data_IF_660166409016
#
_entry.id   IF_660166409016
#
_cell.length_a   1.000
_cell.length_b   1.000
_cell.length_c   1.000
_cell.angle_alpha   90.00
_cell.angle_beta   90.00
_cell.angle_gamma   90.00
#
_symmetry.space_group_name_H-M   'P 1'
#
loop_
_entity.id
_entity.type
_entity.pdbx_description
1 polymer ?
#
# COMPACT_ATOMS: atom_id res chain seq x y z
N UNK A 1 86.42 33.26 -5.79
CA UNK A 1 86.38 34.34 -4.87
C UNK A 1 86.36 35.69 -5.42
N UNK A 2 85.15 36.73 -5.49
CA UNK A 2 84.41 38.15 -5.83
C UNK A 2 84.17 38.16 -7.22
N UNK A 3 83.14 38.84 -7.93
CA UNK A 3 82.10 39.29 -6.69
C UNK A 3 80.94 40.30 -7.68
N UNK A 4 79.63 40.08 -8.01
CA UNK A 4 78.16 41.03 -8.42
C UNK A 4 78.30 41.72 -9.54
N UNK A 5 77.72 41.34 -10.43
CA UNK A 5 76.87 42.22 -11.05
C UNK A 5 76.29 43.89 -11.04
N UNK A 6 75.55 44.63 -11.73
CA UNK A 6 75.42 44.70 -13.32
C UNK A 6 74.29 46.01 -13.44
N UNK A 7 74.27 45.88 -14.93
CA UNK A 7 73.21 47.05 -15.22
C UNK A 7 74.38 48.04 -16.25
N UNK A 8 73.38 48.83 -17.60
CA UNK A 8 71.85 48.93 -17.62
C UNK A 8 71.77 49.44 -19.46
N UNK A 9 70.69 49.22 -19.75
CA UNK A 9 70.54 49.71 -21.24
C UNK A 9 68.93 49.76 -21.91
N UNK A 10 68.69 50.74 -21.69
CA UNK A 10 67.88 51.60 -22.69
C UNK A 10 66.51 51.06 -23.57
N UNK A 11 65.22 52.30 -23.35
CA UNK A 11 63.90 51.70 -23.61
C UNK A 11 63.80 52.26 -25.42
N UNK A 12 62.53 51.44 -25.53
CA UNK A 12 62.08 51.24 -26.91
C UNK A 12 60.83 51.66 -26.63
N UNK A 13 59.97 52.20 -27.18
CA UNK A 13 58.11 52.27 -26.67
C UNK A 13 57.87 51.92 -28.40
N UNK A 14 56.64 50.97 -27.99
CA UNK A 14 56.19 50.50 -29.32
C UNK A 14 54.00 50.12 -28.63
N UNK A 15 53.43 50.96 -29.05
CA UNK A 15 52.34 50.44 -28.50
C UNK A 15 51.42 49.81 -29.56
N UNK A 16 51.30 48.22 -29.63
CA UNK A 16 50.19 47.05 -30.46
C UNK A 16 48.92 46.85 -29.12
N UNK A 17 48.07 47.41 -29.39
CA UNK A 17 46.74 47.14 -28.51
C UNK A 17 46.83 45.23 -29.20
N UNK A 18 47.08 44.56 -28.58
CA UNK A 18 46.54 43.40 -28.87
C UNK A 18 45.97 42.72 -27.20
N UNK A 19 44.59 42.83 -27.18
CA UNK A 19 43.91 42.03 -26.74
C UNK A 19 44.45 40.66 -25.29
N UNK A 20 45.33 40.57 -24.55
CA UNK A 20 45.45 39.45 -23.94
C UNK A 20 44.48 38.48 -23.04
N UNK A 21 44.26 37.33 -23.31
CA UNK A 21 44.16 36.51 -22.83
C UNK A 21 44.95 36.11 -21.44
N UNK A 22 44.25 35.67 -20.39
CA UNK A 22 45.29 35.32 -19.13
C UNK A 22 44.87 35.68 -17.86
N UNK A 23 43.81 34.47 -16.86
CA UNK A 23 43.93 34.74 -15.45
C UNK A 23 42.40 34.29 -14.57
N UNK A 24 42.67 32.32 -14.37
CA UNK A 24 42.03 32.27 -13.41
C UNK A 24 40.11 31.47 -13.58
N UNK A 25 40.40 30.14 -13.56
CA UNK A 25 39.18 29.51 -13.75
C UNK A 25 38.66 30.01 -12.48
N UNK A 26 37.35 30.13 -12.45
CA UNK A 26 36.21 29.27 -11.68
C UNK A 26 35.15 29.20 -13.09
N UNK A 27 35.49 27.78 -13.16
CA UNK A 27 34.08 27.03 -14.39
C UNK A 27 33.71 26.76 -12.84
N UNK A 28 32.48 27.65 -12.40
CA UNK A 28 31.50 27.39 -11.35
C UNK A 28 30.75 26.74 -12.27
N UNK A 29 31.14 24.73 -12.56
CA UNK A 29 30.33 24.01 -12.81
C UNK A 29 29.79 23.38 -11.58
N UNK A 30 28.66 24.29 -10.96
CA UNK A 30 27.42 24.29 -10.70
C UNK A 30 26.74 22.83 -11.14
N UNK A 31 27.33 21.48 -10.66
CA UNK A 31 26.31 20.92 -10.96
C UNK A 31 24.93 20.78 -10.56
N UNK A 32 24.34 21.20 -11.96
CA UNK A 32 23.24 21.53 -11.32
C UNK A 32 22.58 19.69 -10.96
N UNK A 33 22.79 19.58 -9.43
CA UNK A 33 21.66 18.27 -8.60
C UNK A 33 20.75 18.59 -9.88
N UNK A 34 19.92 17.34 -10.69
CA UNK A 34 18.83 17.10 -11.12
C UNK A 34 17.76 17.34 -9.99
N UNK A 35 17.04 18.34 -9.06
CA UNK A 35 16.60 18.32 -8.23
C UNK A 35 15.22 17.74 -8.23
N UNK A 36 15.15 16.64 -8.22
CA UNK A 36 13.70 15.50 -8.00
C UNK A 36 13.66 15.65 -6.61
N UNK A 37 12.21 15.89 -6.65
CA UNK A 37 11.36 15.75 -5.42
C UNK A 37 11.56 14.28 -4.75
N UNK A 38 12.21 13.61 -3.58
CA UNK A 38 12.32 12.88 -3.59
C UNK A 38 11.45 12.18 -2.12
N UNK A 39 11.15 11.09 -2.48
CA UNK A 39 9.91 10.44 -1.26
C UNK A 39 10.66 8.96 -0.64
N UNK A 40 10.74 9.47 0.63
CA UNK A 40 10.61 8.35 1.81
C UNK A 40 9.54 7.20 2.06
N UNK A 41 9.65 6.17 1.52
CA UNK A 41 8.37 5.53 2.02
C UNK A 41 8.99 4.41 3.14
N UNK A 42 8.60 4.77 4.17
CA UNK A 42 8.44 4.04 5.94
C UNK A 42 7.78 3.22 5.99
N UNK A 43 8.14 1.98 6.11
CA UNK A 43 7.36 0.66 6.57
C UNK A 43 7.74 -0.25 8.01
N UNK A 44 6.07 0.20 8.74
CA UNK A 44 6.15 -0.59 9.86
C UNK A 44 6.29 -1.83 9.49
N UNK A 45 6.80 -2.81 8.79
CA UNK A 45 6.87 -3.96 8.59
C UNK A 45 8.41 -4.30 8.01
N UNK A 46 7.66 -5.21 6.31
CA UNK A 46 8.80 -5.14 5.45
C UNK A 46 8.00 -5.85 4.24
N UNK A 47 8.74 -5.47 3.18
CA UNK A 47 8.56 -5.61 2.12
C UNK A 47 8.33 -7.32 1.76
N UNK A 48 7.67 -7.84 0.22
CA UNK A 48 7.12 -9.16 0.38
C UNK A 48 6.21 -9.81 0.96
N UNK A 49 5.46 -9.26 1.55
CA UNK A 49 4.19 -9.49 1.88
C UNK A 49 2.68 -9.95 0.48
N UNK A 50 3.33 -9.69 -0.62
CA UNK A 50 2.80 -9.91 -1.73
C UNK A 50 1.62 -9.02 -1.59
N UNK A 51 1.07 -8.03 -1.19
CA UNK A 51 0.06 -7.33 -0.88
C UNK A 51 -0.15 -6.02 -0.73
N UNK A 52 0.13 -5.33 0.69
CA UNK A 52 -0.16 -4.12 0.78
C UNK A 52 1.10 -3.32 0.71
N UNK A 53 2.40 -3.72 1.31
CA UNK A 53 3.18 -2.97 1.33
C UNK A 53 4.03 -3.16 0.43
N UNK A 54 3.70 -4.47 -0.84
CA UNK A 54 4.98 -4.33 -2.14
C UNK A 54 3.79 -3.46 -2.71
N UNK A 55 2.19 -3.27 -2.75
CA UNK A 55 1.52 -2.31 -3.62
C UNK A 55 1.78 -1.13 -3.46
N UNK A 56 2.32 -0.44 -1.85
CA UNK A 56 2.46 0.99 -2.18
C UNK A 56 4.44 1.00 -2.89
N UNK A 57 4.80 0.32 -2.56
CA UNK A 57 6.10 0.21 -2.96
C UNK A 57 6.27 0.26 -4.77
N UNK A 58 5.62 -0.68 -5.18
CA UNK A 58 5.56 -0.95 -6.84
C UNK A 58 4.94 1.19 -7.41
N UNK A 59 3.95 1.55 -6.54
CA UNK A 59 3.25 2.58 -6.95
C UNK A 59 4.42 3.78 -6.77
N UNK A 60 4.95 3.79 -5.92
CA UNK A 60 6.00 5.14 -5.65
C UNK A 60 7.31 4.91 -6.68
N UNK A 61 7.70 3.56 -6.62
CA UNK A 61 8.96 3.31 -8.29
C UNK A 61 8.20 3.41 -9.54
N UNK A 62 6.94 3.42 -9.38
CA UNK A 62 6.49 4.04 -10.70
C UNK A 62 6.78 5.48 -10.74
N UNK A 63 5.88 5.86 -9.64
CA UNK A 63 6.74 7.25 -9.67
C UNK A 63 8.12 8.23 -9.99
N UNK A 64 8.76 7.22 -9.59
CA UNK A 64 10.16 7.14 -9.54
C UNK A 64 10.94 7.25 -11.25
N UNK A 65 10.07 6.30 -11.50
CA UNK A 65 10.43 5.62 -13.11
C UNK A 65 9.96 6.57 -14.44
N UNK A 66 8.54 6.73 -13.91
CA UNK A 66 7.29 7.74 -14.82
C UNK A 66 7.72 9.25 -14.47
N UNK A 67 7.49 9.52 -13.18
CA UNK A 67 7.29 10.93 -12.94
C UNK A 67 8.68 11.39 -12.46
N UNK A 68 9.79 11.14 -12.41
CA UNK A 68 11.21 11.66 -11.84
C UNK A 68 11.59 12.16 -10.67
N UNK A 69 10.82 11.12 -9.57
CA UNK A 69 11.05 11.23 -8.02
C UNK A 69 12.28 10.75 -8.03
N UNK A 70 12.70 10.63 -6.75
CA UNK A 70 13.29 9.69 -6.38
C UNK A 70 12.92 8.62 -5.03
N UNK A 71 12.91 7.58 -4.73
CA UNK A 71 12.50 6.85 -3.88
C UNK A 71 14.11 6.09 -2.92
N UNK A 72 13.41 6.68 -1.62
CA UNK A 72 14.08 5.90 -0.89
C UNK A 72 13.13 4.97 0.26
N UNK A 73 13.17 3.68 0.60
CA UNK A 73 11.88 2.72 1.40
C UNK A 73 13.31 2.42 2.77
N UNK A 74 12.72 2.44 3.84
CA UNK A 74 13.05 2.39 4.88
C UNK A 74 12.21 1.03 5.80
N UNK A 75 12.46 -0.27 6.13
CA UNK A 75 11.72 -1.05 6.70
C UNK A 75 12.32 -1.07 8.63
N UNK A 76 10.76 -1.15 9.12
CA UNK A 76 11.18 -0.75 10.70
C UNK A 76 11.07 -1.90 10.76
N UNK A 77 10.57 -3.27 10.07
CA UNK A 77 10.35 -4.47 10.91
C UNK A 77 9.30 -4.77 11.42
N UNK A 78 8.74 -5.80 12.08
CA UNK A 78 7.53 -6.09 12.91
C UNK A 78 7.35 -5.48 14.31
N UNK A 79 8.78 -5.21 15.32
CA UNK A 79 8.75 -4.76 16.13
C UNK A 79 8.42 -3.23 16.68
N UNK A 80 7.10 -3.62 17.18
CA UNK A 80 6.69 -2.41 17.87
C UNK A 80 7.72 -1.66 18.24
N UNK A 81 8.00 -1.69 19.18
CA UNK A 81 9.11 -1.00 19.72
C UNK A 81 10.37 -0.26 19.20
N UNK A 82 10.63 -0.68 18.13
CA UNK A 82 11.32 -0.13 17.13
C UNK A 82 10.85 0.89 15.93
N UNK A 83 9.28 1.10 15.95
CA UNK A 83 8.82 2.40 15.48
C UNK A 83 8.54 3.54 15.50
N UNK A 84 8.35 3.72 16.93
CA UNK A 84 8.03 5.46 17.11
C UNK A 84 10.05 5.61 16.69
N UNK A 85 11.26 5.52 17.45
CA UNK A 85 12.45 5.74 17.34
C UNK A 85 12.29 5.28 15.64
N UNK A 86 12.44 4.71 14.80
CA UNK A 86 12.30 4.53 13.76
C UNK A 86 11.55 5.66 12.83
N UNK A 87 10.06 6.25 13.21
CA UNK A 87 9.39 7.39 12.71
C UNK A 87 10.32 8.51 13.16
N UNK A 88 10.69 8.69 14.31
CA UNK A 88 10.99 10.08 14.76
C UNK A 88 12.79 9.96 13.97
N UNK A 89 13.70 9.10 14.18
CA UNK A 89 15.10 9.06 12.45
C UNK A 89 14.74 9.55 11.80
N UNK A 90 13.71 8.46 11.15
CA UNK A 90 13.15 8.82 9.27
C UNK A 90 12.49 10.40 9.38
N UNK A 91 11.65 11.16 10.11
CA UNK A 91 11.40 12.39 9.67
C UNK A 91 12.47 13.52 10.09
N UNK A 92 13.35 13.33 11.14
CA UNK A 92 15.01 13.80 11.72
C UNK A 92 15.62 14.04 10.33
N UNK A 93 15.79 12.75 9.31
CA UNK A 93 16.72 13.27 8.45
C UNK A 93 16.22 13.98 7.36
N UNK A 94 17.16 14.62 6.70
CA UNK A 94 17.23 15.73 5.47
C UNK A 94 17.29 15.24 3.81
N UNK A 95 17.43 13.68 3.78
CA UNK A 95 17.35 13.38 2.47
C UNK A 95 15.69 12.97 2.39
N UNK A 96 15.00 13.67 2.41
CA UNK A 96 13.94 13.52 1.57
C UNK A 96 12.71 14.89 1.84
N UNK A 97 11.70 14.73 0.42
CA UNK A 97 11.23 16.35 1.18
C UNK A 97 9.44 15.77 1.17
N UNK A 98 9.19 14.53 0.80
CA UNK A 98 7.84 13.84 1.12
C UNK A 98 8.28 12.33 1.74
N UNK A 99 7.35 12.77 3.37
CA UNK A 99 7.49 11.38 3.63
C UNK A 99 6.27 10.33 3.96
N UNK A 100 6.41 9.24 3.13
CA UNK A 100 4.92 8.10 3.05
C UNK A 100 4.53 7.29 4.01
N UNK A 101 4.17 7.13 4.63
CA UNK A 101 4.10 6.05 5.35
C UNK A 101 2.46 5.77 5.93
N UNK A 102 1.95 4.51 6.10
CA UNK A 102 0.46 4.06 6.30
C UNK A 102 0.80 2.80 7.65
N UNK A 103 -0.65 2.72 7.51
CA UNK A 103 -1.72 1.63 9.01
C UNK A 103 -1.80 2.34 9.74
N UNK A 104 -2.67 1.74 10.45
CA UNK A 104 -3.67 2.67 11.71
C UNK A 104 -2.51 2.85 12.72
N UNK A 105 -1.91 1.95 13.45
CA UNK A 105 -0.63 2.41 14.09
C UNK A 105 0.81 3.73 13.83
N UNK A 106 0.26 4.21 12.48
CA UNK A 106 1.46 4.80 11.93
C UNK A 106 0.87 6.35 11.98
N UNK A 107 -0.53 6.27 12.15
CA UNK A 107 -0.88 7.65 12.06
C UNK A 107 -1.25 8.55 13.18
N UNK A 108 -0.39 8.25 14.58
CA UNK A 108 -0.26 8.71 16.22
C UNK A 108 1.00 9.30 15.67
N UNK A 109 2.15 8.45 15.35
CA UNK A 109 4.08 8.87 15.05
C UNK A 109 3.66 10.12 14.03
N UNK A 110 3.18 10.06 12.82
CA UNK A 110 2.76 11.20 11.97
C UNK A 110 2.38 12.16 12.48
N UNK A 111 1.02 11.88 13.39
CA UNK A 111 0.64 13.40 13.91
C UNK A 111 1.22 14.33 15.08
N UNK A 112 1.94 13.68 15.72
CA UNK A 112 3.19 14.02 16.27
C UNK A 112 4.27 14.49 16.14
N UNK A 113 4.74 14.23 15.03
CA UNK A 113 5.79 14.66 14.51
C UNK A 113 5.79 15.42 13.04
N UNK A 114 4.86 15.24 12.24
CA UNK A 114 4.51 16.31 11.17
C UNK A 114 4.64 18.32 11.52
N UNK A 115 4.06 18.45 12.63
CA UNK A 115 3.62 19.73 13.45
C UNK A 115 5.50 20.06 13.09
N UNK A 116 6.42 19.31 13.62
CA UNK A 116 7.73 19.54 13.88
C UNK A 116 8.60 20.08 12.70
N UNK A 117 8.08 19.59 11.15
CA UNK A 117 8.65 19.47 10.23
C UNK A 117 8.01 20.50 9.46
N UNK A 118 7.83 21.40 9.43
CA UNK A 118 6.57 22.07 8.75
C UNK A 118 6.82 22.28 6.95
N UNK A 119 8.05 22.34 6.90
CA UNK A 119 8.75 22.40 5.46
C UNK A 119 8.89 21.28 4.75
N UNK A 120 8.13 20.12 5.51
CA UNK A 120 8.26 18.55 5.11
C UNK A 120 7.11 18.26 4.59
N UNK A 121 6.48 17.46 3.42
CA UNK A 121 5.23 16.84 3.14
C UNK A 121 5.23 15.64 3.53
N UNK A 122 4.08 14.96 4.21
CA UNK A 122 3.88 14.02 4.64
C UNK A 122 2.14 13.19 4.58
N UNK A 123 2.57 11.88 3.49
CA UNK A 123 1.62 11.31 3.28
C UNK A 123 1.20 10.17 4.22
N UNK A 124 -0.11 9.91 4.25
CA UNK A 124 -0.67 8.65 5.25
C UNK A 124 -1.37 8.03 4.13
N UNK A 125 -1.03 7.03 4.31
CA UNK A 125 -2.37 5.89 3.50
C UNK A 125 -2.78 4.70 4.95
N UNK A 126 -3.75 4.04 4.16
CA UNK A 126 -4.52 3.35 5.09
C UNK A 126 -5.47 3.88 6.08
N UNK A 127 -5.23 4.47 6.65
CA UNK A 127 -5.90 5.60 7.95
C UNK A 127 -5.56 7.17 7.83
N UNK A 128 -6.12 7.56 8.89
CA UNK A 128 -6.10 8.80 8.65
C UNK A 128 -5.53 9.99 10.25
N UNK A 129 -4.68 11.05 9.80
CA UNK A 129 -4.13 11.32 11.46
C UNK A 129 -5.46 12.10 11.66
N UNK A 130 -5.52 12.43 12.91
CA UNK A 130 -6.31 13.21 13.62
C UNK A 130 -6.03 14.84 12.85
N UNK A 131 -6.82 15.14 12.12
CA UNK A 131 -7.07 16.75 11.72
C UNK A 131 -7.83 17.91 12.63
N UNK A 132 -8.02 17.41 13.82
CA UNK A 132 -9.19 18.43 14.59
C UNK A 132 -7.81 19.13 15.44
N UNK A 133 -6.58 18.24 15.68
CA UNK A 133 -5.73 18.82 16.36
C UNK A 133 -5.57 18.43 17.95
N UNK A 134 -6.90 17.11 18.45
CA UNK A 134 -6.71 16.82 19.63
C UNK A 134 -5.52 16.05 19.98
N UNK A 135 -5.08 15.21 18.99
CA UNK A 135 -3.97 14.15 19.28
C UNK A 135 -2.46 14.00 18.20
N UNK A 136 -1.93 15.06 19.33
CA UNK A 136 -0.57 14.86 18.56
C UNK A 136 -0.37 16.25 17.24
N UNK A 137 -1.11 16.36 16.39
CA UNK A 137 -1.14 17.35 15.55
C UNK A 137 -1.61 18.96 15.81
N UNK A 138 -0.39 19.17 16.70
CA UNK A 138 -0.57 20.85 17.15
C UNK A 138 -1.02 22.30 16.08
N UNK A 139 -0.72 21.57 14.80
CA UNK A 139 -1.05 22.37 13.45
C UNK A 139 -1.72 22.19 12.70
N UNK A 140 -2.70 21.30 12.92
CA UNK A 140 -4.36 20.53 12.41
C UNK A 140 -3.46 19.83 11.35
N UNK A 141 -2.43 18.98 11.39
CA UNK A 141 -1.43 18.56 10.13
C UNK A 141 -1.86 19.08 8.82
N UNK A 142 -1.67 20.52 8.81
CA UNK A 142 -1.50 21.28 7.56
C UNK A 142 -0.15 20.85 6.09
N UNK A 143 0.33 20.21 6.44
CA UNK A 143 1.38 19.64 5.63
C UNK A 143 1.42 17.64 5.61
N UNK A 144 -0.07 17.40 6.11
CA UNK A 144 0.01 15.99 6.38
C UNK A 144 -1.05 15.54 4.64
N UNK A 145 -1.31 14.92 3.97
CA UNK A 145 -2.41 14.60 3.31
C UNK A 145 -2.59 12.90 3.55
N UNK A 146 -3.73 12.29 3.86
CA UNK A 146 -4.47 11.40 4.26
C UNK A 146 -5.07 10.77 3.30
N UNK A 147 -4.42 9.62 2.94
CA UNK A 147 -5.77 8.73 2.25
C UNK A 147 -6.06 7.49 2.64
N UNK A 148 -7.35 7.52 2.81
CA UNK A 148 -8.23 5.75 3.37
C UNK A 148 -9.06 5.37 2.41
N UNK A 149 -9.26 4.07 2.67
CA UNK A 149 -9.51 3.31 1.36
C UNK A 149 -11.11 2.74 1.93
N UNK A 150 -12.20 2.51 1.49
CA UNK A 150 -13.56 1.90 1.48
C UNK A 150 -13.45 0.45 0.88
N UNK A 151 -12.65 0.00 2.66
CA UNK A 151 -12.43 -1.65 2.29
C UNK A 151 -13.34 -2.27 2.61
N UNK A 152 -14.59 -1.58 2.68
CA UNK A 152 -15.94 -2.41 3.18
C UNK A 152 -16.38 -2.57 1.96
N UNK A 153 -16.18 -1.84 0.66
CA UNK A 153 -17.03 -2.31 -0.41
C UNK A 153 -16.66 -3.52 -0.95
N UNK A 154 -15.16 -3.90 -0.88
CA UNK A 154 -14.40 -4.95 -1.32
C UNK A 154 -14.70 -5.73 -0.71
N UNK A 155 -14.54 -5.74 0.36
CA UNK A 155 -15.40 -7.00 1.25
C UNK A 155 -16.76 -7.45 1.34
N UNK A 156 -17.35 -6.58 1.13
CA UNK A 156 -19.08 -7.04 0.42
C UNK A 156 -18.55 -7.26 -1.11
N UNK A 157 -18.01 -7.55 -1.91
CA UNK A 157 -17.76 -8.10 -3.04
C UNK A 157 -17.54 -9.66 -2.95
N UNK A 158 -16.01 -9.60 -2.14
CA UNK A 158 -15.84 -10.97 -1.48
C UNK A 158 -17.02 -11.72 -0.93
N UNK A 159 -17.72 -11.03 -0.03
CA UNK A 159 -18.70 -11.83 0.62
C UNK A 159 -19.72 -12.14 -0.30
N UNK A 160 -20.03 -11.81 -1.19
CA UNK A 160 -20.70 -11.76 -2.42
C UNK A 160 -20.75 -12.77 -3.02
N UNK A 161 -19.24 -12.77 -3.77
CA UNK A 161 -18.75 -13.95 -4.56
C UNK A 161 -18.02 -14.99 -3.42
N UNK A 162 -18.20 -15.25 -2.36
CA UNK A 162 -17.86 -16.38 -1.74
C UNK A 162 -19.17 -16.75 -1.54
N UNK A 163 -20.31 -16.70 -1.55
CA UNK A 163 -21.66 -17.02 -1.01
C UNK A 163 -22.21 -17.27 -2.42
N UNK A 164 -22.09 -16.72 -3.55
CA UNK A 164 -22.58 -17.51 -4.51
C UNK A 164 -21.98 -18.66 -5.23
N UNK A 165 -20.22 -18.68 -5.01
CA UNK A 165 -19.69 -19.99 -5.51
C UNK A 165 -19.58 -21.26 -4.45
N UNK A 166 -20.48 -20.97 -2.97
CA UNK A 166 -20.68 -21.92 -2.39
C UNK A 166 -21.90 -22.56 -2.49
N UNK A 167 -23.16 -21.55 -2.68
CA UNK A 167 -24.38 -21.98 -2.78
C UNK A 167 -24.54 -22.71 -4.07
N UNK A 168 -23.55 -22.20 -5.36
CA UNK A 168 -23.90 -22.58 -6.69
C UNK A 168 -23.23 -24.17 -7.11
N UNK A 169 -22.89 -24.49 -5.91
CA UNK A 169 -21.25 -25.49 -5.91
C UNK A 169 -20.17 -25.24 -7.03
N UNK A 170 -19.86 -23.99 -7.35
CA UNK A 170 -18.91 -23.67 -8.60
C UNK A 170 -17.70 -23.72 -7.78
N UNK A 171 -16.86 -24.51 -6.77
CA UNK A 171 -15.65 -25.28 -6.32
C UNK A 171 -15.43 -26.37 -6.40
N UNK A 172 -14.75 -26.66 -7.37
CA UNK A 172 -14.91 -28.13 -7.78
C UNK A 172 -13.71 -28.69 -6.65
N UNK A 173 -14.39 -30.16 -5.91
CA UNK A 173 -13.98 -30.51 -5.14
C UNK A 173 -14.21 -30.60 -3.66
N UNK A 174 -15.34 -28.84 -3.57
CA UNK A 174 -15.99 -28.03 -2.78
C UNK A 174 -17.23 -28.27 -2.50
N UNK A 175 -17.74 -29.16 -3.50
CA UNK A 175 -19.19 -28.95 -4.02
C UNK A 175 -20.24 -29.22 -2.88
N UNK A 176 -19.63 -30.49 -1.57
CA UNK A 176 -20.13 -30.28 -0.21
C UNK A 176 -20.29 -29.44 0.99
N UNK A 177 -19.49 -28.24 0.52
CA UNK A 177 -19.07 -27.62 1.52
C UNK A 177 -19.94 -26.67 1.12
N UNK A 178 -20.09 -25.98 3.12
CA UNK A 178 -21.00 -24.38 3.21
C UNK A 178 -20.37 -23.77 4.28
N UNK A 179 -19.21 -23.74 4.16
CA UNK A 179 -18.60 -23.07 5.07
C UNK A 179 -17.02 -22.13 4.17
N UNK A 180 -17.40 -20.48 4.59
CA UNK A 180 -16.40 -19.99 4.29
C UNK A 180 -15.50 -19.32 5.17
N UNK A 181 -14.01 -19.40 5.20
CA UNK A 181 -13.13 -17.95 6.42
C UNK A 181 -12.92 -17.17 6.19
N UNK A 182 -12.50 -16.35 7.07
CA UNK A 182 -11.83 -14.78 6.93
C UNK A 182 -10.74 -15.11 7.93
N UNK A 183 -9.45 -14.87 7.55
CA UNK A 183 -8.26 -14.76 8.54
C UNK A 183 -7.90 -13.35 8.72
N UNK A 184 -8.57 -12.39 9.88
CA UNK A 184 -8.17 -11.19 9.68
C UNK A 184 -6.75 -11.17 10.54
N UNK A 185 -5.74 -10.03 10.31
CA UNK A 185 -4.73 -9.66 11.01
C UNK A 185 -4.62 -9.88 12.64
N UNK A 186 -5.54 -8.64 12.60
CA UNK A 186 -5.68 -8.31 13.94
C UNK A 186 -7.42 -7.00 14.11
N UNK A 187 -7.86 -7.53 15.47
CA UNK A 187 -9.19 -6.93 15.51
C UNK A 187 -8.56 -5.52 15.53
N UNK A 188 -8.50 -4.46 14.72
CA UNK A 188 -8.59 -2.79 14.65
C UNK A 188 -9.56 -2.54 13.24
N UNK A 189 -9.81 -1.52 13.43
CA UNK A 189 -11.15 -0.51 12.28
C UNK A 189 -11.27 -1.13 11.06
N UNK A 190 -9.93 -0.98 10.19
CA UNK A 190 -9.46 -1.38 9.15
C UNK A 190 -9.71 -2.73 8.70
N UNK A 191 -9.64 -3.88 9.51
CA UNK A 191 -9.94 -4.92 9.37
C UNK A 191 -11.28 -5.90 9.41
N UNK A 192 -11.84 -4.75 10.37
CA UNK A 192 -13.27 -5.11 10.74
C UNK A 192 -14.22 -4.44 9.83
N UNK A 193 -13.73 -2.85 9.24
CA UNK A 193 -14.33 -2.82 8.06
C UNK A 193 -14.68 -3.39 6.74
N UNK A 194 -13.31 -4.48 6.39
CA UNK A 194 -13.54 -5.45 5.19
C UNK A 194 -14.20 -6.34 5.76
N UNK A 195 -14.20 -7.06 7.00
CA UNK A 195 -14.93 -8.22 7.49
C UNK A 195 -16.44 -8.07 7.60
N UNK A 196 -17.37 -6.66 8.28
CA UNK A 196 -18.11 -6.14 7.78
C UNK A 196 -18.79 -6.13 6.66
N UNK A 197 -17.97 -5.76 5.67
CA UNK A 197 -18.54 -5.81 4.06
C UNK A 197 -18.57 -7.25 3.69
N UNK A 198 -17.96 -7.99 3.90
CA UNK A 198 -17.66 -9.38 3.63
C UNK A 198 -19.13 -9.91 4.28
N UNK A 199 -19.85 -9.91 5.13
CA UNK A 199 -20.57 -10.24 6.54
C UNK A 199 -21.77 -9.72 5.52
N UNK A 200 -22.01 -8.16 5.11
CA UNK A 200 -22.96 -7.48 4.44
C UNK A 200 -23.38 -9.10 2.87
N UNK A 201 -22.10 -8.54 2.27
CA UNK A 201 -22.20 -9.13 0.89
C UNK A 201 -22.87 -10.75 0.93
N UNK A 202 -22.06 -11.32 1.53
CA UNK A 202 -22.23 -12.79 1.97
C UNK A 202 -23.76 -12.75 2.26
N UNK A 203 -24.39 -11.89 3.13
CA UNK A 203 -25.51 -12.06 3.46
C UNK A 203 -26.75 -11.56 2.33
N UNK A 204 -26.15 -10.53 1.59
CA UNK A 204 -26.99 -10.20 0.14
C UNK A 204 -27.45 -11.08 -0.79
N UNK A 205 -25.87 -11.94 -1.21
CA UNK A 205 -25.94 -13.15 -2.11
C UNK A 205 -26.97 -14.41 -1.41
N UNK A 206 -27.67 -14.21 -0.34
CA UNK A 206 -28.50 -15.82 0.08
C UNK A 206 -27.88 -16.26 1.26
N UNK A 207 -26.75 -15.77 1.56
CA UNK A 207 -26.07 -16.73 3.12
C UNK A 207 -26.97 -16.71 4.15
N UNK A 208 -28.03 -17.99 3.95
CA UNK A 208 -28.84 -18.39 4.81
C UNK A 208 -28.72 -19.57 5.03
N UNK A 209 -27.81 -20.54 4.84
CA UNK A 209 -27.37 -22.13 5.09
C UNK A 209 -25.90 -22.09 5.13
N UNK A 210 -24.88 -21.09 4.47
CA UNK A 210 -24.12 -21.08 4.91
C UNK A 210 -23.53 -20.83 5.81
N UNK A 211 -22.40 -21.15 6.16
CA UNK A 211 -21.44 -20.11 7.61
C UNK A 211 -20.37 -19.47 7.23
N UNK A 212 -20.08 -18.31 8.10
CA UNK A 212 -18.77 -17.45 7.94
C UNK A 212 -18.13 -17.92 9.31
N UNK A 213 -16.93 -18.16 9.02
CA UNK A 213 -15.87 -18.47 10.03
C UNK A 213 -14.83 -16.90 10.17
N UNK A 214 -14.88 -16.81 11.45
CA UNK A 214 -13.82 -15.69 11.30
C UNK A 214 -12.77 -15.42 12.34
N UNK A 215 -11.60 -15.66 12.05
CA UNK A 215 -10.15 -15.71 13.21
C UNK A 215 -9.38 -14.47 13.14
N UNK A 216 -8.73 -14.21 14.15
CA UNK A 216 -7.32 -13.54 13.93
C UNK A 216 -6.36 -14.11 14.07
N UNK A 217 -5.53 -13.88 13.11
CA UNK A 217 -3.71 -14.15 14.04
C UNK A 217 -2.69 -13.72 15.36
N UNK A 218 -3.87 -12.68 15.56
CA UNK A 218 -3.34 -11.65 16.78
C UNK A 218 -1.89 -12.22 17.37
N UNK A 219 -1.42 -12.12 18.27
CA UNK A 219 -0.07 -12.19 18.75
C UNK A 219 0.48 -10.48 18.44
N UNK A 220 1.70 -10.98 18.60
CA UNK A 220 2.59 -9.45 18.32
C UNK A 220 3.37 -8.81 17.06
N UNK A 221 3.06 -9.96 16.06
CA UNK A 221 3.45 -9.59 14.72
C UNK A 221 1.91 -9.86 13.98
N UNK A 222 0.92 -9.72 13.85
CA UNK A 222 -0.40 -9.85 13.41
C UNK A 222 -0.45 -9.94 11.97
N UNK A 223 0.79 -9.20 11.08
CA UNK A 223 0.61 -8.95 10.04
C UNK A 223 1.42 -9.63 9.46
N UNK A 224 2.72 -10.28 10.18
CA UNK A 224 3.88 -11.16 10.09
C UNK A 224 4.34 -12.44 10.46
N UNK A 225 3.16 -12.92 10.60
CA UNK A 225 3.48 -14.81 11.26
C UNK A 225 2.66 -15.99 10.04
N UNK A 226 3.03 -16.03 9.19
CA UNK A 226 3.10 -16.78 8.00
C UNK A 226 1.66 -18.19 8.54
N UNK A 227 3.16 -18.56 9.33
CA UNK A 227 3.11 -20.15 10.11
C UNK A 227 1.58 -19.83 11.30
N UNK A 228 1.49 -19.11 11.94
CA UNK A 228 -0.14 -18.90 12.35
C UNK A 228 -1.45 -18.73 11.38
N UNK A 229 -0.89 -17.64 10.29
CA UNK A 229 -2.00 -17.80 9.37
C UNK A 229 -2.40 -19.31 8.85
N UNK A 230 -1.09 -19.96 8.54
CA UNK A 230 -1.53 -21.33 8.09
C UNK A 230 -2.24 -22.13 9.24
N UNK A 231 -2.19 -21.75 10.72
CA UNK A 231 -2.51 -22.93 11.21
C UNK A 231 -4.28 -22.38 11.16
N UNK A 232 -4.33 -21.59 11.45
CA UNK A 232 -5.81 -21.19 11.72
C UNK A 232 -6.62 -21.52 10.36
N UNK A 233 -6.19 -21.19 9.10
CA UNK A 233 -6.75 -21.86 8.00
C UNK A 233 -6.57 -22.91 7.82
N UNK A 234 -5.63 -23.55 8.31
CA UNK A 234 -5.86 -25.38 8.42
C UNK A 234 -6.98 -25.38 8.97
N UNK A 235 -7.07 -25.38 10.20
CA UNK A 235 -8.26 -25.49 11.01
C UNK A 235 -9.86 -24.89 10.38
N UNK A 236 -9.78 -23.76 9.79
CA UNK A 236 -10.73 -23.43 9.07
C UNK A 236 -11.11 -24.60 7.45
N UNK A 237 -10.37 -25.23 7.34
CA UNK A 237 -10.29 -26.05 6.14
C UNK A 237 -10.63 -27.47 6.58
N UNK A 238 -10.00 -28.05 7.41
CA UNK A 238 -10.49 -29.48 8.38
C UNK A 238 -11.98 -28.59 9.12
N UNK A 239 -12.88 -27.63 9.32
CA UNK A 239 -14.25 -27.77 10.08
C UNK A 239 -14.60 -27.19 8.34
N UNK A 240 -14.56 -27.80 7.62
CA UNK A 240 -15.32 -28.00 5.99
C UNK A 240 -15.04 -26.32 5.66
N UNK A 241 -14.32 -25.54 5.58
CA UNK A 241 -14.42 -24.28 4.48
C UNK A 241 -14.10 -24.76 3.21
N UNK A 242 -14.69 -24.23 2.17
CA UNK A 242 -14.71 -24.37 0.73
C UNK A 242 -13.44 -22.98 0.02
N UNK A 243 -13.54 -22.12 0.80
CA UNK A 243 -12.76 -20.98 0.74
C UNK A 243 -12.41 -20.53 2.16
N UNK A 244 -11.23 -19.93 2.24
CA UNK A 244 -10.53 -18.88 3.41
C UNK A 244 -10.28 -17.85 2.76
N UNK A 245 -10.21 -16.19 2.80
CA UNK A 245 -9.90 -15.24 2.81
C UNK A 245 -8.83 -14.71 3.71
N UNK A 246 -7.76 -14.49 3.06
CA UNK A 246 -7.26 -13.78 4.18
C UNK A 246 -6.77 -12.33 4.19
N UNK A 247 -7.23 -11.41 5.33
CA UNK A 247 -7.10 -10.00 5.39
C UNK A 247 -5.94 -9.99 6.59
N UNK A 248 -4.79 -10.41 5.88
CA UNK A 248 -3.87 -10.24 7.19
C UNK A 248 -2.26 -9.75 6.64
N UNK A 249 -1.75 -9.70 5.73
CA UNK A 249 -0.97 -9.38 4.74
C UNK A 249 0.03 -10.32 4.97
N UNK A 250 0.96 -10.48 5.31
CA UNK A 250 2.50 -11.01 5.12
C UNK A 250 1.91 -12.48 6.04
N UNK A 251 1.17 -12.34 6.86
CA UNK A 251 0.54 -13.47 7.38
C UNK A 251 -0.40 -14.67 6.50
N UNK A 252 -0.80 -13.56 6.15
CA UNK A 252 -2.05 -14.28 4.83
C UNK A 252 -1.18 -15.32 3.84
N UNK A 253 -0.05 -15.08 3.66
CA UNK A 253 0.60 -16.18 2.77
C UNK A 253 0.89 -17.85 3.39
N UNK A 254 0.90 -18.00 4.72
CA UNK A 254 0.48 -19.58 5.26
C UNK A 254 -1.55 -19.57 4.42
N UNK A 255 -1.96 -19.26 4.39
CA UNK A 255 -3.49 -19.04 3.96
C UNK A 255 -3.56 -19.90 2.38
N UNK A 256 -2.80 -19.68 1.37
CA UNK A 256 -2.05 -20.08 0.24
C UNK A 256 -1.68 -21.62 0.45
N UNK A 257 -0.81 -21.40 1.31
CA UNK A 257 -0.23 -22.87 1.36
C UNK A 257 -1.03 -23.81 1.60
N UNK A 258 -1.85 -23.58 3.01
CA UNK A 258 -2.63 -24.73 3.49
C UNK A 258 -3.68 -24.77 2.42
N UNK A 259 -4.59 -24.02 1.67
CA UNK A 259 -5.17 -23.92 0.69
C UNK A 259 -5.00 -24.90 -0.57
N UNK A 260 -3.88 -24.82 -0.23
CA UNK A 260 -3.00 -25.64 -1.89
C UNK A 260 -2.62 -27.43 -0.98
N UNK A 261 -2.50 -27.53 0.61
CA UNK A 261 -2.90 -28.53 1.27
C UNK A 261 -3.73 -29.13 0.89
N UNK A 262 -4.82 -28.38 1.33
CA UNK A 262 -6.35 -29.28 1.48
C UNK A 262 -6.89 -29.63 0.07
N UNK A 263 -6.76 -28.72 -1.17
CA UNK A 263 -7.30 -29.09 -2.56
C UNK A 263 -8.26 -27.81 -2.37
N UNK A 264 -8.00 -26.71 -1.57
CA UNK A 264 -9.54 -25.36 -1.28
C UNK A 264 -8.88 -24.37 -2.49
N UNK A 265 -9.96 -23.57 -1.61
CA UNK A 265 -9.93 -22.21 -2.68
C UNK A 265 -9.56 -21.11 -1.75
N UNK A 266 -9.02 -20.11 -2.37
CA UNK A 266 -8.65 -18.83 -1.42
C UNK A 266 -9.19 -17.54 -2.37
N UNK A 267 -9.43 -16.23 -1.48
CA UNK A 267 -9.02 -15.26 -2.45
C UNK A 267 -7.85 -14.45 -2.40
N UNK A 268 -7.36 -13.81 -2.91
CA UNK A 268 -5.96 -12.65 -2.21
C UNK A 268 -6.74 -11.65 -1.69
N UNK A 269 -5.94 -10.35 -1.78
CA UNK A 269 -5.83 -9.02 -0.95
C UNK A 269 -5.27 -8.13 -1.16
N UNK A 270 -5.43 -6.66 -0.92
CA UNK A 270 -4.59 -5.48 -1.84
C UNK A 270 -3.89 -5.73 -3.17
N UNK A 271 -3.37 -6.26 -3.48
CA UNK A 271 -2.60 -7.35 -4.70
C UNK A 271 -3.34 -8.30 -5.39
N UNK A 272 -3.24 -7.95 -6.92
CA UNK A 272 -3.30 -9.41 -7.51
C UNK A 272 -2.32 -10.63 -7.11
N UNK A 273 -2.35 -11.20 -5.84
CA UNK A 273 -1.92 -12.32 -5.22
C UNK A 273 -1.80 -13.60 -6.41
N UNK A 274 -2.92 -13.70 -7.25
CA UNK A 274 -2.86 -14.98 -8.65
C UNK A 274 -1.36 -14.74 -9.42
N UNK A 275 -1.13 -12.78 -9.29
CA UNK A 275 0.17 -13.01 -10.44
C UNK A 275 1.28 -12.41 -9.34
N UNK A 276 1.29 -12.19 -8.05
CA UNK A 276 2.36 -12.04 -6.94
C UNK A 276 3.19 -12.89 -6.64
N UNK A 277 2.18 -14.33 -6.22
CA UNK A 277 2.44 -15.56 -5.59
C UNK A 277 3.48 -16.49 -7.27
N UNK A 278 4.78 -17.32 -6.34
CA UNK A 278 5.75 -17.69 -7.52
C UNK A 278 5.15 -19.40 -7.51
N UNK A 279 4.60 -20.04 -6.61
CA UNK A 279 4.06 -21.13 -6.06
C UNK A 279 2.96 -21.34 -6.95
N UNK A 280 3.11 -22.49 -8.11
CA UNK A 280 1.90 -23.09 -9.15
C UNK A 280 0.95 -23.61 -7.90
N UNK A 281 1.07 -24.55 -7.31
CA UNK A 281 -0.06 -24.92 -6.24
C UNK A 281 -0.73 -23.81 -5.62
N UNK A 282 -0.22 -23.01 -4.97
CA UNK A 282 -0.80 -22.08 -4.22
C UNK A 282 -1.54 -20.58 -5.24
N UNK A 283 -1.11 -20.55 -6.61
CA UNK A 283 -1.47 -19.50 -6.96
C UNK A 283 -2.95 -20.18 -7.62
N UNK A 284 -2.85 -21.73 -8.07
CA UNK A 284 -4.17 -22.08 -9.07
C UNK A 284 -5.16 -22.06 -7.73
N UNK A 285 -4.94 -21.88 -6.51
CA UNK A 285 -6.26 -21.91 -4.97
C UNK A 285 -6.85 -20.76 -5.46
N UNK A 286 -6.08 -19.42 -5.58
CA UNK A 286 -6.69 -18.23 -5.76
C UNK A 286 -8.01 -18.15 -6.55
N UNK A 287 -9.27 -17.88 -6.36
CA UNK A 287 -10.29 -17.45 -7.59
C UNK A 287 -10.20 -16.39 -8.12
N UNK A 288 -9.63 -15.05 -6.81
CA UNK A 288 -9.46 -14.00 -7.22
C UNK A 288 -8.75 -13.40 -6.24
N UNK A 289 -8.04 -11.93 -6.37
CA UNK A 289 -8.01 -10.82 -5.19
C UNK A 289 -8.81 -9.56 -5.05
N UNK A 290 -9.55 -9.27 -3.88
CA UNK A 290 -10.15 -8.31 -3.43
C UNK A 290 -8.79 -7.25 -3.70
N UNK A 291 -8.79 -6.44 -4.24
CA UNK A 291 -7.70 -5.52 -4.48
C UNK A 291 -7.62 -4.22 -3.52
N UNK A 292 -6.83 -3.61 -3.15
CA UNK A 292 -6.92 -1.99 -2.54
C UNK A 292 -5.73 -1.79 -3.02
N UNK A 293 -5.77 -0.78 -4.05
CA UNK A 293 -4.83 -0.34 -4.78
C UNK A 293 -4.01 0.89 -4.18
N UNK A 294 -3.28 0.32 -3.29
CA UNK A 294 -2.28 1.38 -2.26
C UNK A 294 -1.31 2.13 -3.13
N UNK A 295 -0.58 1.31 -4.09
CA UNK A 295 0.09 1.69 -5.00
C UNK A 295 -0.43 2.32 -6.08
N UNK A 296 -1.38 2.43 -6.63
CA UNK A 296 -2.37 3.39 -7.15
C UNK A 296 -3.10 4.59 -6.65
N UNK A 297 -3.02 4.54 -5.19
CA UNK A 297 -3.37 5.64 -4.74
C UNK A 297 -2.42 6.53 -4.37
N UNK A 298 -1.13 6.30 -4.09
CA UNK A 298 0.29 6.59 -4.01
C UNK A 298 0.91 7.42 -5.02
N UNK A 299 0.63 6.93 -6.32
CA UNK A 299 0.94 7.21 -7.66
C UNK A 299 0.34 8.27 -8.06
N UNK A 300 -0.96 7.89 -7.35
CA UNK A 300 -2.07 9.41 -7.70
C UNK A 300 -1.68 10.50 -7.09
N UNK A 301 -1.12 10.61 -5.84
CA UNK A 301 -0.57 11.26 -5.49
C UNK A 301 0.85 12.31 -5.41
N UNK A 302 1.22 11.22 -6.05
CA UNK A 302 2.85 12.02 -6.92
C UNK A 302 2.34 12.86 -8.07
N UNK A 303 1.29 12.43 -8.56
CA UNK A 303 0.88 13.05 -10.27
C UNK A 303 0.02 14.33 -9.62
N UNK A 304 -0.36 14.33 -8.92
CA UNK A 304 -1.21 15.26 -8.29
C UNK A 304 0.00 16.68 -7.23
N UNK A 305 0.93 15.89 -7.09
CA UNK A 305 2.14 17.24 -5.95
C UNK A 305 3.33 17.55 -7.08
N UNK A 306 3.16 16.74 -8.45
CA UNK A 306 3.56 17.40 -9.79
C UNK A 306 2.82 18.63 -10.20
N UNK A 307 1.56 19.04 -9.71
CA UNK A 307 0.60 19.63 -10.13
C UNK A 307 0.50 20.39 -9.04
N UNK A 308 0.56 20.46 -7.72
CA UNK A 308 0.43 21.16 -6.95
C UNK A 308 -1.07 21.32 -6.30
N UNK A 309 -1.50 19.64 -6.85
CA UNK A 309 -3.18 19.24 -6.69
C UNK A 309 -3.42 18.62 -5.23
N UNK A 310 -2.50 18.13 -4.83
CA UNK A 310 -2.55 17.34 -3.24
C UNK A 310 -3.24 18.41 -2.68
N UNK A 311 -4.46 17.40 -1.64
CA UNK A 311 -4.40 18.58 -0.77
C UNK A 311 -4.48 17.82 0.75
N UNK A 312 -3.58 18.73 1.08
CA UNK A 312 -2.57 18.89 2.35
C UNK A 312 -3.71 19.21 3.37
N UNK A 313 -3.98 18.64 4.90
CA UNK A 313 -4.74 19.05 6.23
C UNK A 313 -6.20 18.57 5.44
N UNK A 314 -5.96 17.53 4.63
CA UNK A 314 -7.39 17.06 4.34
C UNK A 314 -7.22 15.38 4.31
N UNK A 315 -8.37 14.57 4.22
CA UNK A 315 -8.36 13.31 4.34
C UNK A 315 -9.36 13.05 3.16
N UNK A 316 -8.65 12.37 2.02
CA UNK A 316 -9.34 11.44 1.27
C UNK A 316 -10.10 10.14 0.90
N UNK A 317 -11.11 10.04 0.84
CA UNK A 317 -11.40 8.18 1.12
C UNK A 317 -11.88 7.91 -0.20
N UNK A 318 -11.06 6.66 -0.41
CA UNK A 318 -11.16 6.29 -2.48
C UNK A 318 -11.51 4.89 -2.19
N UNK A 319 -12.89 4.82 -2.79
CA UNK A 319 -13.62 3.16 -3.08
C UNK A 319 -13.22 2.18 -4.05
N UNK A 320 -14.71 1.38 -4.95
CA UNK A 320 -14.68 1.67 -6.25
C UNK A 320 -15.34 2.71 -6.90
N UNK A 321 -15.40 3.35 -6.56
CA UNK A 321 -15.86 4.68 -7.29
C UNK A 321 -14.40 4.96 -7.88
N UNK A 322 -13.55 5.09 -6.98
CA UNK A 322 -12.49 5.91 -7.48
C UNK A 322 -11.30 4.90 -8.39
N UNK A 323 -12.17 3.25 -8.50
CA UNK A 323 -10.78 2.08 -8.84
C UNK A 323 -9.86 1.90 -7.82
N UNK A 324 -10.13 2.86 -6.74
CA UNK A 324 -8.69 2.26 -5.50
C UNK A 324 -9.38 0.50 -4.95
N UNK A 325 -10.65 0.58 -4.69
CA UNK A 325 -11.14 -0.90 -4.25
C UNK A 325 -11.82 -1.60 -4.88
N UNK A 326 -11.29 -3.23 -5.51
CA UNK A 326 -11.97 -3.85 -6.46
C UNK A 326 -11.75 -5.18 -6.09
N UNK A 327 -11.79 -5.62 -7.35
CA UNK A 327 -11.24 -7.49 -7.80
C UNK A 327 -10.68 -7.80 -8.77
N UNK A 328 -9.91 -8.52 -9.46
CA UNK A 328 -9.36 -8.63 -10.46
C UNK A 328 -10.15 -9.50 -11.30
N UNK A 329 -10.86 -8.99 -12.34
CA UNK A 329 -11.01 -9.82 -13.60
C UNK A 329 -10.30 -10.04 -14.84
N UNK A 330 -9.48 -11.13 -14.49
CA UNK A 330 -8.68 -11.22 -15.49
C UNK A 330 -9.04 -12.68 -16.29
N UNK A 331 -8.40 -13.18 -17.49
CA UNK A 331 -8.52 -14.58 -18.02
C UNK A 331 -8.72 -15.46 -16.61
N UNK A 332 -8.03 -15.89 -15.58
CA UNK A 332 -8.05 -16.95 -14.81
C UNK A 332 -9.33 -16.53 -14.39
N UNK A 333 -9.75 -15.51 -13.59
CA UNK A 333 -11.02 -15.43 -12.80
C UNK A 333 -12.37 -15.78 -14.14
N UNK A 334 -11.74 -15.70 -15.05
CA UNK A 334 -13.19 -15.88 -16.36
C UNK A 334 -13.25 -17.20 -16.67
N UNK A 335 -12.45 -17.89 -16.23
CA UNK A 335 -12.11 -19.47 -16.41
C UNK A 335 -12.96 -19.90 -14.92
N UNK A 336 -12.17 -19.33 -13.79
CA UNK A 336 -12.75 -20.16 -12.73
C UNK A 336 -14.08 -20.27 -12.53
N UNK A 337 -14.85 -18.59 -12.28
CA UNK A 337 -15.98 -18.31 -11.43
C UNK A 337 -17.03 -18.13 -13.16
N UNK A 338 -18.22 -19.01 -12.89
CA UNK A 338 -18.55 -19.31 -13.81
C UNK A 338 -19.70 -17.59 -14.01
N UNK A 339 -20.25 -17.85 -15.76
CA UNK A 339 -20.51 -16.39 -16.03
C UNK A 339 -21.58 -16.17 -15.43
N UNK A 340 -22.41 -16.95 -14.72
CA UNK A 340 -23.58 -16.10 -13.92
C UNK A 340 -23.47 -15.50 -12.94
N UNK A 341 -22.31 -15.98 -12.28
CA UNK A 341 -22.01 -15.50 -10.81
C UNK A 341 -20.97 -13.84 -11.26
N UNK A 342 -19.71 -14.19 -12.23
CA UNK A 342 -19.78 -12.89 -13.09
C UNK A 342 -20.62 -11.89 -12.98
N UNK A 343 -21.55 -12.20 -14.28
CA UNK A 343 -22.54 -11.15 -13.86
C UNK A 343 -23.36 -10.49 -12.60
N UNK A 344 -23.78 -11.33 -11.99
CA UNK A 344 -24.31 -11.09 -10.39
C UNK A 344 -22.97 -10.01 -9.55
N UNK A 345 -21.80 -10.49 -9.61
CA UNK A 345 -21.17 -9.64 -9.02
C UNK A 345 -20.42 -8.72 -9.67
N UNK A 346 -20.78 -8.25 -11.06
CA UNK A 346 -20.43 -6.63 -11.61
C UNK A 346 -21.84 -5.97 -11.28
N UNK A 347 -23.09 -6.87 -11.49
CA UNK A 347 -24.54 -6.06 -11.05
C UNK A 347 -23.97 -5.59 -9.74
N UNK A 348 -23.88 -6.50 -8.87
CA UNK A 348 -23.36 -5.56 -7.15
C UNK A 348 -22.61 -4.94 -7.43
N UNK A 349 -21.35 -4.65 -7.89
CA UNK A 349 -19.99 -3.60 -8.33
C UNK A 349 -20.82 -2.49 -8.43
N UNK A 350 -21.37 -2.24 -9.55
CA UNK A 350 -22.14 -1.46 -10.42
C UNK A 350 -23.01 -0.67 -9.25
N UNK A 351 -23.54 -1.18 -8.80
CA UNK A 351 -24.79 -0.35 -7.20
C UNK A 351 -23.62 0.24 -5.94
N UNK A 352 -22.95 -0.65 -6.15
CA UNK A 352 -22.07 -0.33 -4.98
C UNK A 352 -21.29 1.51 -5.53
N UNK A 353 -20.40 1.18 -6.54
CA UNK A 353 -19.95 2.15 -7.31
C UNK A 353 -20.60 3.23 -7.76
N UNK A 354 -22.36 3.13 -8.12
CA UNK A 354 -23.07 4.18 -7.83
C UNK A 354 -23.41 5.08 -6.63
N UNK A 355 -23.60 3.82 -5.43
CA UNK A 355 -24.00 4.71 -4.57
C UNK A 355 -25.62 4.18 -4.05
N UNK A 356 -26.07 3.54 -4.97
CA UNK A 356 -27.56 2.67 -5.12
C UNK A 356 -27.15 1.67 -4.07
N UNK A 357 -26.19 1.66 -3.79
CA UNK A 357 -26.30 0.25 -2.50
C UNK A 357 -24.91 0.55 -1.65
N UNK A 358 -24.75 1.26 -0.66
CA UNK A 358 -24.63 1.59 0.66
C UNK A 358 -23.80 0.82 1.44
N UNK A 359 -22.58 0.03 1.63
CA UNK A 359 -22.25 -0.93 2.69
C UNK A 359 -21.93 -0.54 3.85
N UNK A 360 -22.12 -1.38 4.45
CA UNK A 360 -21.94 -0.71 6.30
C UNK A 360 -20.31 -0.41 6.41
N UNK A 361 -20.02 0.16 7.42
CA UNK A 361 -18.51 0.90 7.63
C UNK A 361 -18.60 0.33 9.07
N UNK A 362 -16.81 0.05 9.92
CA UNK A 362 -16.51 0.19 10.57
C UNK A 362 -15.92 1.94 10.80
N UNK A 363 -16.27 2.72 10.17
CA UNK A 363 -16.01 4.14 10.55
C UNK A 363 -16.90 5.09 10.45
#
# INVERSE_FOLDING_TARGET
MRRFAPGAAVAVAGMLVLTACGGSGSDDSGSASSGKTRIKLVINGGLGDKSFFDSAHEGLKRAESELGYELKVVELGQDRTKWEPGFEDAAAADDYDILAAGTFDVTDYIGELAPQYPDKKFWVFDSAVDYTGKNGCSNKCENVYSVTFKQNEGGYLAGFLAEKLVAEKALKGAESLNKVGVVGGVKIPVIEDFIIGFKAGFKAAGGRNSRVLVQYVGGDKPFGDPAKGKEISTAMYGQGAALVWPVAGLSGLGTFESAASAGRYTFGVDSDQYQTLTDNAQKNTVVTSILKNVGNALYKAAEDDKKDAVKYGAVESVGLAEDAVGYVDDDHFQEVVPEKIRTELQEAADKVKSGSLTVPSAF
#
